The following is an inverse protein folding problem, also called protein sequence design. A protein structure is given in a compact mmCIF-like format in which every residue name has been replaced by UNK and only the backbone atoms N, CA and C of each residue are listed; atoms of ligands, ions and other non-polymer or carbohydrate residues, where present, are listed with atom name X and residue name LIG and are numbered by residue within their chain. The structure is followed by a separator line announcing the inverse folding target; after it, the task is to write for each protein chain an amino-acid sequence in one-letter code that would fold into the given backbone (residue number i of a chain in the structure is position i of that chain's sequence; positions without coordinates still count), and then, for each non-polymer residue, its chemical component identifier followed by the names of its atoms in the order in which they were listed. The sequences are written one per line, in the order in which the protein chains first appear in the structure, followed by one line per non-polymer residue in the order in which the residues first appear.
data_IF_998280175438
#
_entry.id   IF_998280175438
#
_cell.length_a   1.000
_cell.length_b   1.000
_cell.length_c   1.000
_cell.angle_alpha   90.00
_cell.angle_beta   90.00
_cell.angle_gamma   90.00
#
_symmetry.space_group_name_H-M   'P 1'
#
loop_
_entity.id
_entity.type
_entity.pdbx_description
1 polymer ?
#
# COMPACT_ATOMS: atom_id res chain seq x y z
N UNK A 1 3.02 -5.91 16.40
CA UNK A 1 2.93 -5.79 15.37
C UNK A 1 4.04 -5.40 14.42
N UNK A 2 5.04 -5.28 13.57
CA UNK A 2 5.52 -4.47 12.70
C UNK A 2 4.55 -3.41 11.62
N UNK A 3 5.26 -2.28 11.86
CA UNK A 3 3.86 -1.93 10.60
C UNK A 3 4.07 -2.02 9.55
N UNK A 4 3.12 -2.28 8.36
CA UNK A 4 3.75 -3.08 7.02
C UNK A 4 3.08 -1.65 6.38
N UNK A 5 3.61 -1.91 5.04
CA UNK A 5 3.21 -0.55 3.74
C UNK A 5 2.13 -0.54 3.72
N UNK A 6 1.15 -1.77 3.86
CA UNK A 6 0.08 -1.15 3.22
C UNK A 6 -0.86 -0.97 4.87
N UNK A 7 -0.53 -1.36 5.83
CA UNK A 7 -0.77 -0.52 7.30
C UNK A 7 -0.78 0.85 7.63
N UNK A 8 0.74 1.19 6.90
CA UNK A 8 1.09 2.48 6.63
C UNK A 8 0.35 3.38 5.64
N UNK A 9 -0.08 3.20 4.43
CA UNK A 9 -0.84 3.69 3.62
C UNK A 9 -1.84 3.70 4.40
N UNK A 10 -3.06 3.06 5.19
CA UNK A 10 -3.67 3.06 5.84
C UNK A 10 -3.92 4.14 6.80
N UNK A 11 -3.09 4.27 7.80
CA UNK A 11 -2.47 5.56 8.70
C UNK A 11 -2.62 6.35 8.26
N UNK A 12 -2.33 6.93 7.27
CA UNK A 12 -1.92 7.91 6.23
C UNK A 12 -3.26 8.71 5.92
N UNK A 13 -4.21 7.37 4.83
CA UNK A 13 -5.34 7.89 4.55
C UNK A 13 -6.21 8.24 5.65
N UNK A 14 -6.09 7.49 6.76
CA UNK A 14 -7.04 7.60 8.14
C UNK A 14 -7.14 9.34 8.77
N UNK A 15 -5.64 9.84 8.70
CA UNK A 15 -4.87 10.63 9.18
C UNK A 15 -5.34 11.94 8.54
N UNK A 16 -5.84 11.46 7.43
CA UNK A 16 -6.37 12.71 6.12
C UNK A 16 -7.70 13.26 6.79
N UNK A 17 -8.54 12.00 7.33
CA UNK A 17 -9.80 12.07 7.37
C UNK A 17 -10.68 11.47 6.28
N UNK A 18 -9.96 10.52 5.52
CA UNK A 18 -10.63 10.20 3.87
C UNK A 18 -10.95 8.50 4.26
N UNK A 19 -12.40 8.43 4.26
CA UNK A 19 -12.54 6.93 4.17
C UNK A 19 -12.50 6.47 2.55
N UNK A 20 -12.59 5.39 2.29
CA UNK A 20 -11.96 4.11 1.30
C UNK A 20 -12.97 4.36 0.27
N UNK A 21 -14.19 4.65 0.06
CA UNK A 21 -15.14 5.26 -0.80
C UNK A 21 -14.79 6.85 -0.91
N UNK A 22 -14.27 7.51 -0.41
CA UNK A 22 -13.62 9.05 -0.56
C UNK A 22 -12.84 8.83 -1.43
N UNK A 23 -11.35 8.32 -1.29
CA UNK A 23 -10.10 8.44 -1.93
C UNK A 23 -10.83 7.23 -3.11
N UNK A 24 -11.10 6.42 -3.20
CA UNK A 24 -11.93 5.73 -4.46
C UNK A 24 -12.94 6.33 -5.60
N UNK A 25 -13.51 7.67 -5.21
CA UNK A 25 -14.17 8.78 -5.61
C UNK A 25 -13.20 9.65 -6.32
N UNK A 26 -12.08 9.80 -5.67
CA UNK A 26 -11.22 10.84 -5.97
C UNK A 26 -9.92 9.89 -7.18
N UNK A 27 -10.19 9.02 -6.71
CA UNK A 27 -8.75 8.15 -8.03
C UNK A 27 -9.28 8.49 -9.89
N UNK A 28 -8.65 9.02 -10.39
CA UNK A 28 -8.88 9.18 -11.91
C UNK A 28 -8.11 7.75 -12.08
N UNK A 29 -9.25 7.10 -12.59
CA UNK A 29 -8.21 6.08 -13.86
C UNK A 29 -8.59 6.23 -15.28
N UNK A 30 -7.63 5.49 -15.99
CA UNK A 30 -7.78 5.74 -17.16
C UNK A 30 -7.14 4.59 -18.15
N UNK A 31 -8.32 3.68 -18.65
CA UNK A 31 -9.61 3.87 -18.52
C UNK A 31 -10.73 3.75 -17.78
N UNK A 32 -11.49 4.58 -17.48
CA UNK A 32 -12.49 4.34 -16.22
C UNK A 32 -12.90 3.31 -16.31
N UNK A 33 -12.09 2.84 -14.67
CA UNK A 33 -12.76 1.91 -13.89
C UNK A 33 -14.06 2.23 -12.71
N UNK A 34 -14.74 1.09 -12.53
CA UNK A 34 -15.76 1.75 -11.55
C UNK A 34 -15.41 1.84 -10.11
N UNK A 35 -16.15 2.45 -9.30
CA UNK A 35 -15.93 3.21 -8.27
C UNK A 35 -15.68 2.01 -7.27
N UNK A 36 -16.29 0.95 -7.33
CA UNK A 36 -16.30 0.09 -6.26
C UNK A 36 -14.83 -1.14 -6.39
N UNK A 37 -14.83 -1.05 -7.61
CA UNK A 37 -13.58 -2.13 -8.18
C UNK A 37 -11.91 -1.16 -7.67
N UNK A 38 -12.41 0.31 -7.57
CA UNK A 38 -11.19 1.13 -7.03
C UNK A 38 -11.51 0.75 -5.95
N UNK A 39 -12.48 0.84 -4.75
CA UNK A 39 -12.51 0.96 -3.60
C UNK A 39 -12.17 -0.50 -2.72
N UNK A 40 -12.02 -1.60 -3.42
CA UNK A 40 -11.77 -2.96 -3.52
C UNK A 40 -10.40 -3.27 -3.68
N UNK A 41 -9.47 -2.22 -4.55
CA UNK A 41 -8.30 -2.30 -4.82
C UNK A 41 -7.69 -1.49 -3.39
N UNK A 42 -8.14 -0.68 -2.92
CA UNK A 42 -7.97 0.33 -1.71
C UNK A 42 -7.96 -0.96 -0.59
N UNK A 43 -8.86 -1.75 -0.47
CA UNK A 43 -8.68 -2.47 0.71
C UNK A 43 -8.00 -3.53 0.67
N UNK A 44 -7.39 -3.92 -0.85
CA UNK A 44 -6.12 -5.31 -0.86
C UNK A 44 -4.88 -4.69 -0.45
N UNK A 45 -4.72 -3.04 -1.14
CA UNK A 45 -3.51 -2.51 -1.09
C UNK A 45 -3.61 -2.28 0.85
N UNK A 46 -4.17 -2.31 1.40
CA UNK A 46 -3.86 -1.52 2.90
C UNK A 46 -4.04 -2.86 3.76
N UNK A 47 -4.45 -4.22 3.03
CA UNK A 47 -4.60 -5.14 3.65
C UNK A 47 -3.02 -6.34 3.52
N UNK A 48 -2.38 -5.76 2.49
CA UNK A 48 -0.55 -5.77 1.90
C UNK A 48 -1.34 -6.96 1.43
N UNK A 49 -2.34 -7.59 0.80
CA UNK A 49 -2.50 -8.42 -0.03
C UNK A 49 -2.26 -8.56 -2.19
N UNK A 50 -2.35 -7.08 -2.00
CA UNK A 50 -1.37 -6.46 -3.54
C UNK A 50 -0.44 -6.16 -3.30
N UNK A 51 0.78 -6.24 -4.21
CA UNK A 51 1.75 -5.67 -4.27
C UNK A 51 1.99 -3.75 -4.38
N UNK A 52 2.34 -3.11 -3.49
CA UNK A 52 2.40 -2.03 -3.66
C UNK A 52 3.72 -1.47 -4.53
N UNK A 53 2.92 -1.20 -5.59
CA UNK A 53 3.83 -0.72 -6.88
C UNK A 53 4.10 0.53 -7.10
N UNK A 54 5.56 0.94 -7.69
CA UNK A 54 5.33 2.25 -7.79
C UNK A 54 4.52 3.07 -8.46
N UNK A 55 3.65 3.21 -9.45
CA UNK A 55 2.66 3.72 -9.56
C UNK A 55 1.59 3.80 -9.05
N UNK A 56 1.09 2.64 -8.29
CA UNK A 56 0.34 2.62 -7.12
C UNK A 56 0.64 3.62 -6.12
N UNK A 57 1.56 4.19 -5.50
CA UNK A 57 1.73 5.24 -4.88
C UNK A 57 2.11 6.56 -5.11
N UNK A 58 2.33 6.48 -6.34
CA UNK A 58 2.19 7.95 -7.26
C UNK A 58 0.63 8.23 -7.30
N UNK A 59 0.18 7.48 -7.55
CA UNK A 59 -1.55 7.47 -7.87
C UNK A 59 -2.33 8.13 -6.32
N UNK A 60 -2.09 7.08 -5.50
CA UNK A 60 -2.49 7.67 -4.17
C UNK A 60 -1.81 8.86 -3.52
N UNK A 61 -0.68 9.48 -3.90
CA UNK A 61 0.05 10.41 -3.27
C UNK A 61 -0.78 11.61 -3.92
N UNK A 62 -1.39 11.36 -5.15
CA UNK A 62 -2.17 12.48 -5.81
C UNK A 62 -3.74 12.63 -5.07
N UNK A 63 -3.88 12.06 -3.56
CA UNK A 63 -5.43 11.82 -2.84
C UNK A 63 -5.28 12.59 -1.37
N UNK A 64 -3.93 11.71 -0.57
CA UNK A 64 -4.03 12.08 0.36
C UNK A 64 -2.26 12.30 0.70
N UNK A 65 -1.34 12.57 1.54
CA UNK A 65 0.00 12.65 1.88
C UNK A 65 0.58 11.91 2.17
N UNK A 66 1.82 11.16 1.59
CA UNK A 66 2.51 9.92 1.36
C UNK A 66 3.91 10.36 1.90
N UNK A 67 4.68 9.65 2.85
CA UNK A 67 5.92 10.38 2.98
C UNK A 67 7.14 9.04 2.67
N UNK A 68 7.05 9.44 1.40
CA UNK A 68 8.19 8.41 0.74
C UNK A 68 9.29 7.59 1.12
N UNK A 69 10.13 8.57 1.71
CA UNK A 69 11.03 7.67 2.65
C UNK A 69 10.65 6.40 3.73
N UNK A 70 9.79 7.30 4.49
CA UNK A 70 9.30 5.82 5.40
C UNK A 70 8.62 4.59 4.70
N UNK A 71 8.08 5.23 3.82
CA UNK A 71 7.49 3.91 2.81
C UNK A 71 8.34 2.80 2.18
N UNK A 72 9.37 3.88 1.84
CA UNK A 72 10.69 2.51 1.27
C UNK A 72 11.25 1.86 2.16
N UNK A 73 11.51 2.43 3.42
CA UNK A 73 11.93 1.80 4.46
C UNK A 73 11.48 0.90 5.37
N UNK A 74 9.99 0.73 5.35
CA UNK A 74 9.02 -0.24 5.75
C UNK A 74 9.17 -1.51 4.58
N UNK A 75 9.36 -1.10 3.07
CA UNK A 75 9.09 -2.15 2.24
C UNK A 75 10.51 -3.15 2.21
N UNK A 76 11.72 -1.92 2.62
CA UNK A 76 13.13 -2.72 2.60
C UNK A 76 13.10 -3.93 4.01
N UNK A 77 12.28 -3.22 4.70
CA UNK A 77 12.44 -4.26 6.45
C UNK A 77 11.35 -5.61 5.56
N UNK A 78 10.46 -5.21 4.64
CA UNK A 78 9.41 -6.42 4.36
C UNK A 78 10.09 -7.26 3.65
N UNK A 79 10.89 -6.78 2.66
CA UNK A 79 12.24 -7.56 1.64
C UNK A 79 12.64 -8.52 2.15
N UNK A 80 13.57 -7.93 3.55
CA UNK A 80 14.25 -8.51 4.08
C UNK A 80 13.92 -9.93 4.76
N UNK A 81 12.74 -10.16 5.51
CA UNK A 81 12.14 -10.62 6.71
C UNK A 81 11.24 -11.66 5.47
N UNK A 82 11.31 -11.46 4.26
CA UNK A 82 10.85 -12.31 3.10
C UNK A 82 12.43 -13.37 2.62
N UNK A 83 13.35 -13.14 2.90
CA UNK A 83 14.80 -13.29 2.18
C UNK A 83 14.94 -14.35 2.99
N UNK A 84 14.82 -14.66 4.24
CA UNK A 84 15.39 -15.67 5.23
C UNK A 84 15.76 -16.91 4.67
N UNK A 85 16.73 -17.23 4.31
CA UNK A 85 17.22 -18.30 3.70
C UNK A 85 16.78 -19.90 4.49
N UNK A 86 15.86 -20.78 3.75
CA UNK A 86 15.94 -21.72 4.39
C UNK A 86 17.40 -22.33 5.10
N UNK A 87 17.36 -22.64 6.35
CA UNK A 87 18.37 -23.34 6.93
C UNK A 87 19.31 -24.23 6.24
N UNK A 88 20.29 -24.25 5.67
CA UNK A 88 20.79 -25.17 4.97
C UNK A 88 20.90 -26.33 6.18
N UNK A 89 20.73 -27.03 5.81
CA UNK A 89 20.82 -28.82 6.68
C UNK A 89 21.97 -29.48 5.47
N UNK A 90 23.22 -29.23 6.22
CA UNK A 90 24.28 -29.57 6.49
C UNK A 90 25.25 -29.76 7.49
N UNK A 91 26.08 -31.06 8.10
CA UNK A 91 26.54 -31.89 7.24
C UNK A 91 25.42 -33.26 7.94
#
# INVERSE_FOLDING_TARGET
MPLTPGAYIKRQREAAGLSIADVAARLATEPRTAEHTRAEWIELIEADETPLLFMTVVVLSTVFPIDMRQLVELVKVQLQDGSAPAEATQP
#
